data_IF_975636244203
#
_entry.id   IF_975636244203
#
_cell.length_a   1.000
_cell.length_b   1.000
_cell.length_c   1.000
_cell.angle_alpha   90.00
_cell.angle_beta   90.00
_cell.angle_gamma   90.00
#
_symmetry.space_group_name_H-M   'P 1'
#
loop_
_entity.id
_entity.type
_entity.pdbx_description
1 polymer ?
#
# COMPACT_ATOMS: atom_id res chain seq x y z
N UNK A 1 -0.42 3.36 -0.78
CA UNK A 1 0.36 2.12 -1.15
C UNK A 1 0.81 1.19 -0.37
N UNK A 2 0.52 0.29 -0.10
CA UNK A 2 1.20 -1.07 0.57
C UNK A 2 1.79 -1.97 -0.24
N UNK A 3 3.24 -1.88 -0.08
CA UNK A 3 3.64 -3.20 -0.19
C UNK A 3 3.85 -4.66 0.51
N UNK A 4 3.59 -5.67 0.19
CA UNK A 4 3.94 -6.90 1.09
C UNK A 4 5.03 -7.84 0.16
N UNK A 5 6.30 -7.36 0.68
CA UNK A 5 7.21 -8.09 -0.39
C UNK A 5 8.35 -8.98 1.21
N UNK A 6 7.41 -9.25 2.08
CA UNK A 6 8.25 -9.88 3.21
C UNK A 6 7.83 -11.90 2.80
N UNK A 7 8.78 -12.46 3.57
CA UNK A 7 8.53 -13.61 3.53
C UNK A 7 7.22 -14.12 4.14
N UNK A 8 6.93 -13.51 5.03
CA UNK A 8 5.53 -13.74 6.13
C UNK A 8 4.25 -13.81 5.53
N UNK A 9 4.88 -13.42 4.06
CA UNK A 9 3.15 -13.30 3.52
C UNK A 9 2.73 -14.85 2.93
N UNK A 10 3.87 -15.41 2.65
CA UNK A 10 3.72 -17.10 1.67
C UNK A 10 2.89 -17.63 3.25
N UNK A 11 2.97 -17.60 4.30
CA UNK A 11 2.45 -18.24 5.57
C UNK A 11 1.14 -17.65 5.51
N UNK A 12 0.84 -16.50 5.43
CA UNK A 12 -0.50 -15.85 5.58
C UNK A 12 -1.41 -16.43 4.30
N UNK A 13 -0.77 -16.22 2.87
CA UNK A 13 -1.82 -16.64 2.24
C UNK A 13 -1.81 -18.17 2.09
N UNK A 14 -1.03 -18.88 2.26
CA UNK A 14 -1.34 -20.25 2.82
C UNK A 14 -2.63 -20.57 3.29
N UNK A 15 -1.84 -20.14 4.72
CA UNK A 15 -3.28 -20.14 5.94
C UNK A 15 -4.72 -19.49 5.33
N UNK A 16 -4.77 -18.87 4.77
CA UNK A 16 -6.65 -18.27 4.16
C UNK A 16 -6.94 -18.80 3.34
N UNK A 17 -6.19 -19.62 2.12
CA UNK A 17 -6.32 -20.22 1.05
C UNK A 17 -7.38 -21.56 1.56
N UNK A 18 -6.21 -22.01 2.89
CA UNK A 18 -7.18 -23.40 3.54
C UNK A 18 -8.34 -22.95 4.07
N UNK A 19 -8.45 -21.35 4.28
CA UNK A 19 -9.69 -20.45 5.19
C UNK A 19 -10.95 -20.49 3.68
N UNK A 20 -10.98 -20.77 2.33
CA UNK A 20 -11.39 -19.85 1.88
C UNK A 20 -11.00 -18.71 1.11
N UNK A 21 -9.77 -18.19 1.45
CA UNK A 21 -9.36 -17.33 0.85
C UNK A 21 -9.31 -15.76 1.19
N UNK A 22 -9.60 -16.03 2.87
CA UNK A 22 -10.22 -14.35 2.99
C UNK A 22 -8.88 -13.85 3.82
N UNK A 23 -9.08 -12.85 3.77
CA UNK A 23 -7.92 -11.93 4.81
C UNK A 23 -8.60 -11.01 5.54
N UNK A 24 -7.80 -10.15 6.44
CA UNK A 24 -8.19 -9.01 7.36
C UNK A 24 -6.42 -8.10 7.10
N UNK A 25 -7.07 -7.05 6.09
CA UNK A 25 -5.94 -5.85 6.41
C UNK A 25 -6.18 -5.03 7.79
N UNK A 26 -5.43 -5.31 8.87
CA UNK A 26 -5.22 -4.54 9.69
C UNK A 26 -4.45 -2.76 10.12
N UNK A 27 -4.99 -2.16 10.63
CA UNK A 27 -4.09 -1.10 11.28
C UNK A 27 -4.18 -0.95 12.86
N UNK A 28 -3.18 -0.91 13.39
CA UNK A 28 -3.29 -0.86 14.84
C UNK A 28 -1.38 -1.28 15.14
N UNK A 29 -0.87 -1.58 15.74
CA UNK A 29 0.88 -1.76 16.06
C UNK A 29 1.14 -2.23 14.57
N UNK A 30 1.23 -1.64 13.52
CA UNK A 30 1.68 -1.41 12.43
C UNK A 30 0.81 -1.46 11.19
N UNK A 31 0.84 -2.00 10.06
CA UNK A 31 0.07 -2.56 9.13
C UNK A 31 0.10 -3.67 8.85
N UNK A 32 -1.24 -4.48 8.75
CA UNK A 32 -0.26 -6.23 7.89
C UNK A 32 -1.64 -6.62 7.70
N UNK A 33 -1.37 -7.96 6.94
CA UNK A 33 -2.17 -8.69 6.46
C UNK A 33 -2.25 -10.41 7.57
N UNK A 34 -3.67 -10.18 7.73
CA UNK A 34 -3.49 -11.71 8.87
C UNK A 34 -4.61 -12.54 7.99
N UNK A 35 -4.85 -14.31 8.15
CA UNK A 35 -5.91 -14.89 7.72
C UNK A 35 -7.17 -14.25 8.07
N UNK A 36 -8.59 -14.34 8.09
CA UNK A 36 -9.78 -13.64 8.20
C UNK A 36 -9.82 -14.45 9.44
N UNK A 37 -10.03 -15.93 9.26
CA UNK A 37 -10.15 -17.14 10.69
C UNK A 37 -9.04 -17.74 11.41
N UNK A 38 -8.91 -18.17 12.70
CA UNK A 38 -7.64 -18.87 13.50
C UNK A 38 -7.37 -17.75 14.04
N UNK A 39 -7.68 -17.00 15.55
CA UNK A 39 -7.05 -16.18 16.45
C UNK A 39 -5.86 -16.28 16.33
N UNK A 40 -4.67 -15.64 16.56
CA UNK A 40 -3.74 -15.69 16.63
C UNK A 40 -3.37 -16.09 18.23
N UNK A 41 -3.51 -17.80 18.21
CA UNK A 41 -3.17 -17.68 19.86
C UNK A 41 -1.50 -17.05 19.72
N UNK A 42 -1.58 -16.32 21.14
CA UNK A 42 -0.03 -15.99 20.92
C UNK A 42 1.31 -16.81 21.17
N UNK A 43 0.87 -17.92 21.38
CA UNK A 43 2.08 -18.56 21.02
C UNK A 43 2.51 -19.46 19.91
N UNK A 44 1.34 -19.11 18.71
CA UNK A 44 1.61 -20.01 16.95
C UNK A 44 3.63 -19.99 16.84
N UNK A 45 4.00 -21.07 16.51
CA UNK A 45 5.41 -20.99 16.26
C UNK A 45 5.24 -20.06 14.69
N UNK A 46 4.83 -20.08 13.98
CA UNK A 46 4.39 -19.46 12.78
C UNK A 46 3.99 -17.89 13.07
N UNK A 47 4.05 -16.95 12.47
CA UNK A 47 3.99 -15.56 12.56
C UNK A 47 2.67 -15.59 11.54
N UNK A 48 0.97 -15.50 11.82
CA UNK A 48 0.24 -15.19 10.95
C UNK A 48 0.12 -13.78 10.43
N UNK A 49 0.76 -13.02 10.57
CA UNK A 49 0.57 -11.56 9.95
C UNK A 49 2.13 -10.92 8.91
N UNK A 50 1.81 -10.36 8.19
CA UNK A 50 2.51 -10.02 6.84
C UNK A 50 2.38 -8.53 7.59
N UNK A 51 3.49 -8.22 7.65
CA UNK A 51 3.86 -6.52 7.86
C UNK A 51 3.73 -6.11 6.44
N UNK A 52 3.43 -4.79 5.92
CA UNK A 52 3.79 -3.67 5.00
C UNK A 52 4.95 -3.57 5.16
N UNK A 53 5.79 -3.46 4.22
CA UNK A 53 7.21 -2.65 3.99
C UNK A 53 7.24 -1.20 4.64
N UNK A 54 7.82 -1.14 5.86
CA UNK A 54 7.90 0.02 6.27
C UNK A 54 7.54 0.23 8.11
N UNK A 55 6.19 -0.58 7.68
CA UNK A 55 4.91 -0.50 8.81
C UNK A 55 5.13 -1.58 10.09
N UNK A 56 6.57 -2.37 10.15
CA UNK A 56 6.92 -3.47 10.95
C UNK A 56 6.91 -2.61 12.58
N UNK A 57 6.91 -2.82 13.81
CA UNK A 57 6.86 -2.05 14.78
C UNK A 57 8.36 -2.68 15.77
N UNK A 58 8.71 -3.69 14.97
CA UNK A 58 10.15 -3.87 15.94
C UNK A 58 11.09 -4.15 14.78
N UNK A 59 11.16 -4.10 13.70
CA UNK A 59 11.76 -4.01 12.59
C UNK A 59 12.02 -2.51 11.92
N UNK A 60 11.33 -1.31 12.42
CA UNK A 60 11.23 -0.53 11.60
C UNK A 60 11.15 0.73 13.00
N UNK A 61 12.37 1.46 12.75
CA UNK A 61 12.13 2.53 13.78
C UNK A 61 10.92 3.73 13.27
N UNK A 62 10.57 4.50 12.50
CA UNK A 62 10.02 4.79 11.74
C UNK A 62 8.28 4.79 11.49
N UNK A 63 8.47 3.19 12.31
CA UNK A 63 7.11 1.96 11.66
C UNK A 63 5.63 2.86 11.88
N UNK A 64 5.59 3.94 12.73
CA UNK A 64 4.41 4.75 12.81
C UNK A 64 4.42 5.78 12.55
N UNK A 65 4.97 6.91 12.00
CA UNK A 65 4.58 7.57 10.86
C UNK A 65 4.57 7.48 9.76
N UNK A 66 5.08 6.10 9.07
CA UNK A 66 5.08 5.13 8.19
C UNK A 66 3.88 4.74 7.70
N UNK A 67 3.05 4.08 8.85
CA UNK A 67 2.02 3.33 8.92
C UNK A 67 0.42 4.53 9.03
N UNK A 68 0.88 5.86 9.70
CA UNK A 68 -0.11 7.01 9.66
C UNK A 68 -0.32 7.45 8.23
N UNK A 69 1.13 7.57 7.43
CA UNK A 69 1.19 8.30 6.27
C UNK A 69 0.77 6.99 5.24
N UNK A 70 0.87 5.95 5.09
CA UNK A 70 0.45 5.09 4.29
C UNK A 70 -0.96 4.00 4.64
N UNK A 71 -1.73 4.82 5.55
CA UNK A 71 -2.83 3.99 5.90
C UNK A 71 -3.94 4.93 6.47
N UNK A 72 -3.33 6.21 6.57
CA UNK A 72 -3.87 7.04 8.11
C UNK A 72 -3.93 6.96 9.21
N UNK A 73 -4.81 8.09 9.91
CA UNK A 73 -4.51 7.50 11.42
C UNK A 73 -5.03 6.66 12.44
N UNK A 74 -6.28 6.04 11.66
CA UNK A 74 -7.45 5.45 12.32
C UNK A 74 -6.83 3.78 12.46
N UNK A 75 -6.97 3.03 13.62
CA UNK A 75 -7.38 2.02 13.82
C UNK A 75 -8.39 1.14 12.74
N UNK A 76 -8.28 0.37 12.00
CA UNK A 76 -9.10 -0.41 11.20
C UNK A 76 -8.91 -2.01 11.55
N UNK A 77 -10.20 -2.82 10.70
CA UNK A 77 -9.71 -3.87 10.20
C UNK A 77 -10.89 -4.21 8.88
N UNK A 78 -10.47 -4.56 8.13
CA UNK A 78 -11.05 -4.43 6.66
C UNK A 78 -10.78 -5.91 6.07
N UNK A 79 -11.87 -6.69 5.86
CA UNK A 79 -12.12 -8.04 5.11
C UNK A 79 -11.60 -8.14 3.50
N UNK A 80 -10.77 -8.50 3.25
CA UNK A 80 -10.64 -8.31 1.84
C UNK A 80 -10.68 -10.55 1.73
N UNK A 81 -11.16 -10.25 0.12
CA UNK A 81 -10.92 -12.06 -0.46
C UNK A 81 -10.04 -11.80 -1.94
N UNK A 82 -9.08 -12.75 -1.82
CA UNK A 82 -8.70 -13.32 -2.67
C UNK A 82 -8.66 -14.46 -3.33
N UNK A 83 -8.54 -14.29 -5.17
CA UNK A 83 -9.28 -16.07 -5.32
C UNK A 83 -8.03 -16.94 -5.34
N UNK A 84 -8.40 -18.08 -5.17
CA UNK A 84 -7.43 -19.29 -5.82
C UNK A 84 -6.45 -18.96 -6.69
N UNK A 85 -7.11 -18.31 -7.69
CA UNK A 85 -5.87 -17.66 -9.06
C UNK A 85 -4.54 -16.83 -8.33
N UNK A 86 -5.09 -16.06 -7.75
CA UNK A 86 -4.06 -14.77 -7.47
C UNK A 86 -3.84 -15.31 -6.31
N UNK A 87 -4.13 -16.06 -5.23
CA UNK A 87 -3.35 -16.82 -4.84
C UNK A 87 -2.15 -17.58 -5.08
N UNK A 88 -2.38 -18.37 -6.05
CA UNK A 88 -1.17 -19.16 -6.66
C UNK A 88 -0.41 -18.36 -7.15
N UNK A 89 -0.76 -17.54 -8.23
CA UNK A 89 0.27 -16.64 -8.66
C UNK A 89 1.28 -15.63 -7.90
N UNK A 90 0.69 -15.43 -6.62
CA UNK A 90 1.69 -14.89 -5.73
C UNK A 90 2.61 -16.04 -5.14
N UNK A 91 1.86 -16.71 -4.51
CA UNK A 91 2.73 -18.31 -3.56
C UNK A 91 3.85 -18.51 -4.71
N UNK A 92 3.51 -18.76 -5.99
CA UNK A 92 4.30 -19.34 -7.25
C UNK A 92 5.54 -18.05 -7.52
N UNK A 93 5.55 -17.02 -6.96
CA UNK A 93 6.52 -15.77 -7.13
C UNK A 93 6.58 -15.22 -8.56
N UNK A 94 5.16 -15.03 -9.37
CA UNK A 94 4.96 -14.59 -10.52
C UNK A 94 4.77 -13.58 -10.54
N UNK A 95 3.84 -13.15 -9.41
CA UNK A 95 3.01 -11.96 -9.05
C UNK A 95 3.24 -11.06 -7.84
N UNK A 96 3.22 -9.88 -7.93
CA UNK A 96 3.30 -9.57 -6.46
C UNK A 96 1.69 -9.14 -5.49
N UNK A 97 2.29 -8.74 -4.37
CA UNK A 97 0.66 -8.45 -4.10
C UNK A 97 1.09 -6.79 -3.36
N UNK A 98 0.13 -6.01 -4.08
CA UNK A 98 0.14 -4.13 -3.34
C UNK A 98 -1.32 -4.34 -3.10
N UNK A 99 -1.34 -3.15 -1.97
CA UNK A 99 -2.68 -2.71 -1.64
C UNK A 99 -2.39 -1.27 -1.31
N UNK A 100 -3.63 -1.02 -2.18
CA UNK A 100 -4.48 0.85 -2.33
C UNK A 100 -5.51 0.76 -1.81
N UNK A 101 -4.86 1.68 -0.64
CA UNK A 101 -5.63 2.33 -0.01
C UNK A 101 -6.26 3.70 -0.17
N UNK A 102 -7.66 4.08 -1.10
CA UNK A 102 -7.91 5.24 -0.76
C UNK A 102 -9.39 5.38 0.05
N UNK A 103 -9.53 6.64 -0.10
CA UNK A 103 -10.91 7.36 0.91
C UNK A 103 -12.32 6.48 0.16
N UNK A 104 -12.53 5.99 -0.84
CA UNK A 104 -13.82 5.21 -1.24
C UNK A 104 -13.62 3.87 -1.64
N UNK A 105 -12.19 3.23 -1.25
CA UNK A 105 -11.66 1.64 -1.54
C UNK A 105 -10.85 1.17 -1.13
N UNK A 106 -10.79 0.11 -0.48
CA UNK A 106 -9.14 -0.84 -1.02
C UNK A 106 -9.36 -1.95 -1.57
N UNK A 107 -8.46 -1.56 -2.85
CA UNK A 107 -7.91 -2.73 -3.87
C UNK A 107 -6.77 -3.25 -3.30
N UNK A 108 -7.03 -4.72 -3.73
CA UNK A 108 -6.17 -5.64 -4.07
C UNK A 108 -5.31 -5.48 -5.39
N UNK A 109 -4.33 -5.31 -5.53
CA UNK A 109 -3.77 -5.14 -6.80
C UNK A 109 -2.47 -6.69 -6.94
N UNK A 110 -2.78 -7.46 -7.88
CA UNK A 110 -1.22 -8.31 -8.61
C UNK A 110 -0.62 -8.35 -9.73
N UNK A 111 0.14 -7.93 -9.53
CA UNK A 111 0.94 -8.10 -11.10
C UNK A 111 2.67 -8.30 -11.15
N UNK A 112 3.04 -8.73 -12.06
CA UNK A 112 4.62 -9.13 -12.18
C UNK A 112 5.10 -7.58 -12.43
N UNK A 113 5.81 -7.70 -11.33
CA UNK A 113 7.32 -6.50 -11.05
C UNK A 113 8.47 -6.05 -12.17
N UNK A 114 8.34 -4.70 -12.94
CA UNK A 114 9.09 -4.32 -13.58
C UNK A 114 10.78 -3.97 -13.02
N UNK A 115 11.25 -4.78 -13.35
CA UNK A 115 12.80 -4.29 -12.82
C UNK A 115 13.03 -2.88 -13.20
N UNK A 116 13.50 -1.90 -12.21
CA UNK A 116 14.16 -0.62 -13.56
C UNK A 116 15.23 -0.19 -12.78
N UNK A 117 15.69 0.83 -14.05
CA UNK A 117 17.09 1.08 -12.92
C UNK A 117 17.25 2.19 -12.54
N UNK A 118 18.13 2.48 -11.59
CA UNK A 118 17.67 3.33 -10.42
C UNK A 118 17.61 5.13 -10.63
N UNK A 119 17.92 5.29 -11.82
CA UNK A 119 17.37 6.66 -12.63
C UNK A 119 15.74 6.89 -12.91
N UNK A 120 15.46 5.42 -13.09
CA UNK A 120 13.82 5.45 -13.31
C UNK A 120 13.09 5.35 -12.25
N UNK A 121 13.63 4.35 -11.39
CA UNK A 121 13.10 4.56 -9.51
C UNK A 121 13.11 5.63 -8.95
N UNK A 122 13.89 6.65 -8.92
CA UNK A 122 14.05 7.55 -8.73
C UNK A 122 13.21 8.47 -9.13
N UNK A 123 13.11 9.02 -10.42
CA UNK A 123 12.03 9.41 -11.54
C UNK A 123 11.11 9.35 -11.21
N UNK A 124 10.16 8.09 -10.96
CA UNK A 124 8.73 7.84 -10.16
C UNK A 124 8.51 8.18 -8.95
N UNK A 125 9.92 8.00 -7.84
CA UNK A 125 9.66 8.61 -6.52
C UNK A 125 9.57 10.13 -6.71
N UNK A 126 9.80 10.93 -8.18
CA UNK A 126 9.72 12.41 -8.06
C UNK A 126 8.59 12.53 -8.71
N UNK A 127 7.89 12.06 -9.53
CA UNK A 127 6.35 12.38 -10.67
C UNK A 127 5.70 11.99 -8.95
N UNK A 128 5.67 10.91 -8.41
CA UNK A 128 4.66 10.55 -7.15
C UNK A 128 4.36 12.16 -6.31
N UNK A 129 6.03 12.66 -5.85
CA UNK A 129 6.17 13.46 -4.71
C UNK A 129 5.84 15.05 -5.71
N UNK A 130 5.82 15.49 -7.30
CA UNK A 130 5.38 16.09 -7.79
C UNK A 130 3.79 16.30 -8.34
N UNK A 131 3.26 15.13 -8.21
CA UNK A 131 1.85 15.09 -8.26
C UNK A 131 1.35 15.22 -6.59
N UNK A 132 1.60 15.06 -5.94
CA UNK A 132 1.20 15.44 -4.16
C UNK A 132 1.79 16.73 -3.69
N UNK A 133 2.34 17.39 -4.12
CA UNK A 133 2.76 18.98 -3.88
C UNK A 133 2.65 20.00 -5.13
N UNK A 134 2.69 19.53 -6.36
CA UNK A 134 3.23 20.72 -7.18
C UNK A 134 1.50 20.66 -7.93
N UNK A 135 1.51 19.47 -8.73
CA UNK A 135 -0.22 19.22 -8.99
C UNK A 135 -1.18 19.72 -8.43
N UNK A 136 -1.42 18.55 -7.60
CA UNK A 136 -2.68 19.31 -6.31
C UNK A 136 -2.65 21.02 -5.90
N UNK A 137 -1.21 21.22 -5.62
CA UNK A 137 -1.53 22.77 -5.35
C UNK A 137 -1.76 24.00 -6.55
N UNK A 138 -1.53 23.31 -7.78
CA UNK A 138 -1.90 23.89 -8.96
C UNK A 138 -3.24 23.60 -9.59
N UNK A 139 -4.47 23.27 -8.77
CA UNK A 139 -5.88 22.99 -9.01
C UNK A 139 -6.46 24.04 -8.12
N UNK A 140 -6.88 24.69 -9.20
CA UNK A 140 -8.01 25.70 -8.48
C UNK A 140 -9.59 25.38 -8.80
N UNK A 141 -9.96 24.02 -9.20
CA UNK A 141 -11.59 23.79 -9.02
C UNK A 141 -11.84 22.25 -8.64
N UNK A 142 -13.18 22.17 -8.82
CA UNK A 142 -13.63 20.66 -7.99
C UNK A 142 -13.22 19.81 -9.46
N UNK A 143 -13.35 20.15 -11.21
CA UNK A 143 -13.02 19.29 -12.24
C UNK A 143 -11.39 19.30 -12.40
N UNK A 144 -10.77 20.44 -11.93
CA UNK A 144 -9.37 20.07 -11.91
C UNK A 144 -9.12 18.78 -10.67
N UNK A 145 -9.08 19.10 -9.81
CA UNK A 145 -9.08 18.03 -8.85
C UNK A 145 -9.45 16.94 -8.95
N UNK A 146 -10.83 16.41 -9.26
CA UNK A 146 -11.07 15.49 -10.23
C UNK A 146 -10.37 14.66 -10.85
N UNK A 147 -9.84 15.63 -12.01
CA UNK A 147 -8.75 14.91 -13.37
C UNK A 147 -7.43 14.66 -12.51
N UNK A 148 -6.82 15.63 -11.51
CA UNK A 148 -5.88 14.91 -11.13
C UNK A 148 -6.10 14.33 -9.91
N UNK A 149 -7.02 13.81 -9.51
CA UNK A 149 -7.21 12.60 -8.81
C UNK A 149 -7.33 11.20 -9.76
N UNK A 150 -8.19 11.22 -10.48
CA UNK A 150 -8.23 10.24 -11.42
C UNK A 150 -6.33 9.93 -12.20
N UNK A 151 -5.50 10.73 -11.92
CA UNK A 151 -4.20 10.77 -13.21
C UNK A 151 -3.05 9.87 -11.69
N UNK A 152 -3.61 10.58 -10.03
CA UNK A 152 -2.72 10.43 -9.06
C UNK A 152 -3.26 8.48 -8.79
N UNK A 153 -4.14 8.68 -8.44
CA UNK A 153 -4.66 6.78 -8.62
C UNK A 153 -4.10 6.27 -9.89
N UNK A 154 -3.78 6.75 -10.86
CA UNK A 154 -3.23 5.94 -11.82
C UNK A 154 -1.47 5.69 -12.19
N UNK A 155 -0.91 6.80 -11.57
CA UNK A 155 0.56 7.02 -11.20
C UNK A 155 0.33 5.84 -10.22
N UNK A 156 0.25 6.20 -8.47
CA UNK A 156 0.33 4.58 -7.91
C UNK A 156 -0.18 3.34 -8.48
N UNK A 157 -0.85 2.93 -9.15
CA UNK A 157 -0.77 1.81 -9.69
C UNK A 157 0.17 1.90 -10.41
N UNK A 158 0.72 2.23 -11.62
CA UNK A 158 1.85 2.50 -12.37
C UNK A 158 3.25 2.25 -11.74
N UNK A 159 3.47 2.61 -10.45
CA UNK A 159 4.51 2.85 -9.43
C UNK A 159 4.04 1.27 -8.58
N UNK A 160 3.04 0.78 -8.36
CA UNK A 160 3.07 -0.35 -7.68
C UNK A 160 3.75 -1.85 -7.99
N UNK A 161 3.84 -1.57 -8.83
CA UNK A 161 4.69 -2.92 -9.57
C UNK A 161 6.28 -2.78 -10.04
N UNK A 162 6.86 -1.24 -9.86
CA UNK A 162 8.22 -1.25 -10.30
C UNK A 162 9.42 -1.78 -9.10
N UNK A 163 10.41 -2.17 -9.08
CA UNK A 163 11.70 -2.55 -8.17
C UNK A 163 12.70 -2.30 -8.52
N UNK A 164 13.92 -2.23 -8.27
CA UNK A 164 15.37 -1.81 -8.22
C UNK A 164 16.18 -2.23 -7.47
N UNK A 165 16.47 -3.26 -7.73
CA UNK A 165 17.68 -4.03 -6.98
C UNK A 165 18.96 -3.21 -6.31
N UNK A 166 19.39 -1.85 -7.28
CA UNK A 166 20.64 -1.20 -6.99
C UNK A 166 20.08 0.14 -6.42
N UNK A 167 18.84 0.72 -5.96
CA UNK A 167 18.72 1.28 -5.33
C UNK A 167 18.91 1.64 -3.74
N UNK A 168 19.35 2.82 -3.27
CA UNK A 168 19.52 2.43 -1.22
C UNK A 168 18.43 2.32 -0.86
N UNK A 169 18.61 1.80 0.57
CA UNK A 169 17.64 2.09 1.64
C UNK A 169 16.95 3.67 1.54
N UNK A 170 18.11 5.13 1.40
CA UNK A 170 16.97 6.13 1.26
C UNK A 170 16.40 6.06 0.11
N UNK A 171 16.64 5.89 -1.33
CA UNK A 171 15.93 5.80 -2.51
C UNK A 171 14.14 4.87 -2.20
N UNK A 172 14.37 3.66 -1.75
CA UNK A 172 13.34 3.10 -1.31
C UNK A 172 12.31 3.95 -0.13
N UNK A 173 12.99 4.40 0.88
CA UNK A 173 12.40 5.31 1.21
C UNK A 173 11.85 6.62 1.04
N UNK A 174 12.25 7.10 0.24
CA UNK A 174 12.13 8.06 -0.72
C UNK A 174 10.73 8.19 -1.27
N UNK A 175 10.59 6.97 -1.88
CA UNK A 175 9.64 6.25 -3.03
C UNK A 175 8.58 5.91 -2.17
N UNK A 176 8.73 5.44 -0.95
CA UNK A 176 7.44 4.96 -0.09
C UNK A 176 6.64 5.80 0.46
N UNK A 177 7.55 7.07 0.74
CA UNK A 177 7.41 8.68 0.95
C UNK A 177 6.69 9.34 0.37
N UNK A 178 6.55 9.68 -1.15
CA UNK A 178 6.27 10.17 -2.39
C UNK A 178 4.92 9.33 -2.56
N UNK A 179 4.93 7.51 -2.52
CA UNK A 179 3.43 7.01 -2.84
C UNK A 179 2.37 7.59 -1.20
N UNK A 180 3.11 7.49 -0.76
CA UNK A 180 2.43 7.89 0.86
C UNK A 180 1.67 9.40 0.90
N UNK A 181 2.41 10.41 0.44
CA UNK A 181 2.03 11.42 0.36
C UNK A 181 0.97 11.61 -0.43
N UNK A 182 1.39 11.08 -1.61
CA UNK A 182 0.22 11.59 -2.48
C UNK A 182 -0.91 10.52 -2.33
N UNK A 183 -1.01 9.51 -1.43
CA UNK A 183 -2.69 8.71 -1.15
C UNK A 183 -2.93 9.64 -0.11
N UNK A 184 -1.99 10.14 0.87
CA UNK A 184 -2.53 11.41 1.91
C UNK A 184 -3.37 12.67 1.13
N UNK A 185 -3.12 12.60 0.09
CA UNK A 185 -3.71 14.22 -0.47
C UNK A 185 -5.03 13.17 -1.80
N UNK A 186 -5.47 12.13 -1.72
CA UNK A 186 -6.03 11.30 -2.51
C UNK A 186 -7.18 11.55 -1.35
N UNK A 187 -6.73 11.17 -0.23
CA UNK A 187 -8.00 10.99 1.31
C UNK A 187 -8.23 12.28 0.86
N UNK A 188 -7.81 13.72 1.19
CA UNK A 188 -8.46 14.87 1.18
C UNK A 188 -9.62 15.24 -0.27
N UNK A 189 -9.55 14.36 -1.38
CA UNK A 189 -10.37 15.01 -2.79
C UNK A 189 -10.79 13.81 -2.56
N UNK A 190 -12.40 14.11 -2.31
CA UNK A 190 -13.77 12.79 -3.08
C UNK A 190 -13.48 12.83 -4.46
N UNK A 191 -14.20 11.66 -5.10
CA UNK A 191 -13.87 11.53 -6.42
C UNK A 191 -14.71 12.36 -7.23
N UNK A 192 -15.33 13.30 -6.78
CA UNK A 192 -15.93 14.79 -7.64
C UNK A 192 -15.12 15.75 -7.94
N UNK A 193 -14.32 15.28 -7.27
CA UNK A 193 -13.28 16.98 -6.99
C UNK A 193 -13.07 17.96 -5.62
N UNK A 194 -14.41 17.42 -4.95
CA UNK A 194 -14.27 18.34 -3.97
C UNK A 194 -13.70 17.73 -2.66
N UNK A 195 -13.23 18.67 -1.73
CA UNK A 195 -11.83 18.50 -0.75
C UNK A 195 -12.87 18.47 0.51
N UNK A 196 -12.22 17.56 1.36
CA UNK A 196 -12.95 17.44 2.34
C UNK A 196 -12.47 18.61 3.64
N UNK A 197 -13.28 18.66 4.02
CA UNK A 197 -13.21 19.44 5.48
C UNK A 197 -12.44 18.59 6.06
N UNK A 198 -11.56 19.03 6.53
CA UNK A 198 -10.65 17.77 7.89
C UNK A 198 -10.97 19.08 8.97
N UNK A 199 -11.51 18.75 10.17
CA UNK A 199 -11.71 19.17 10.87
C UNK A 199 -10.55 19.77 11.73
N UNK A 200 -10.27 21.00 11.42
CA UNK A 200 -8.69 21.41 12.58
C UNK A 200 -8.99 20.90 14.24
#
# INVERSE_FOLDING_TARGET
>A
MLFFDNKDLTNVLLAARMQGGQLHLAKDEGVYLMPATGAWQGNDPVPRIAYATGCHPQKNEDWYDTARLLAGGDDFIESLSISDAVATSVLSGRTDLRILITDTQIQVLTAATDRVKVAQYRQKADQLLASAVCHFNACVGPDELCRWRENAVRLLKQAAFISCKRAKPEDHQTFLNACGRLQARLSQVTPQGALRITGR
#
